data_IF_808837691869
#
_entry.id   IF_808837691869
#
_cell.length_a   1.000
_cell.length_b   1.000
_cell.length_c   1.000
_cell.angle_alpha   90.00
_cell.angle_beta   90.00
_cell.angle_gamma   90.00
#
_symmetry.space_group_name_H-M   'P 1'
#
loop_
_entity.id
_entity.type
_entity.pdbx_description
1 polymer ?
#
# COMPACT_ATOMS: atom_id res chain seq x y z
N UNK A 1 -16.03 9.62 6.30
CA UNK A 1 -15.24 9.80 7.70
C UNK A 1 -13.78 9.96 7.76
N UNK A 2 -12.79 9.82 6.48
CA UNK A 2 -11.70 10.59 6.30
C UNK A 2 -11.89 11.97 6.76
N UNK A 3 -12.90 13.36 6.93
CA UNK A 3 -13.18 14.27 6.57
C UNK A 3 -13.66 14.72 7.80
N UNK A 4 -13.81 13.93 9.02
CA UNK A 4 -14.57 14.41 10.05
C UNK A 4 -13.40 15.15 10.73
N UNK A 5 -14.08 16.83 10.93
CA UNK A 5 -13.01 18.18 11.48
C UNK A 5 -12.87 19.00 10.27
N UNK A 6 -12.88 18.63 9.06
CA UNK A 6 -12.79 19.82 7.88
C UNK A 6 -13.99 20.71 8.16
N UNK A 7 -13.46 21.95 8.47
CA UNK A 7 -14.25 22.83 8.19
C UNK A 7 -15.06 22.96 6.84
N UNK A 8 -14.49 22.77 5.75
CA UNK A 8 -15.27 22.79 4.28
C UNK A 8 -14.61 21.56 3.67
N UNK A 9 -15.58 20.72 2.94
CA UNK A 9 -15.30 20.12 1.76
C UNK A 9 -16.01 19.86 0.36
N UNK A 10 -15.42 20.08 -0.69
CA UNK A 10 -16.14 20.66 -2.00
C UNK A 10 -15.10 19.10 -2.84
N UNK A 11 -15.52 18.81 -3.84
CA UNK A 11 -15.30 17.50 -4.67
C UNK A 11 -15.24 18.69 -5.95
N UNK A 12 -14.54 18.15 -6.78
CA UNK A 12 -13.96 18.49 -7.88
C UNK A 12 -13.08 17.58 -9.16
N UNK A 13 -13.58 18.10 -10.25
CA UNK A 13 -13.38 16.50 -11.24
C UNK A 13 -11.29 17.12 -10.55
N UNK A 14 -10.67 15.83 -11.35
CA UNK A 14 -9.33 15.39 -10.68
C UNK A 14 -8.59 16.10 -12.23
N UNK A 15 -8.29 16.99 -12.37
CA UNK A 15 -7.51 17.93 -13.34
C UNK A 15 -6.80 18.46 -12.78
N UNK A 16 -5.57 18.74 -13.25
CA UNK A 16 -4.11 20.05 -12.28
C UNK A 16 -3.34 19.19 -11.07
N UNK A 17 -3.42 17.73 -10.68
CA UNK A 17 -2.75 17.18 -9.68
C UNK A 17 -3.06 17.63 -8.52
N UNK A 18 -2.70 18.09 -7.72
CA UNK A 18 -2.66 18.55 -6.22
C UNK A 18 -1.99 20.32 -6.83
N UNK A 19 -1.93 20.72 -7.44
CA UNK A 19 -1.81 22.12 -7.83
C UNK A 19 -3.29 22.60 -8.18
N UNK A 20 -3.25 21.85 -9.17
CA UNK A 20 -5.01 22.33 -9.39
C UNK A 20 -5.83 22.25 -8.15
N UNK A 21 -5.89 21.10 -7.49
CA UNK A 21 -6.39 20.93 -6.21
C UNK A 21 -6.12 22.77 -5.20
N UNK A 22 -5.32 22.87 -5.53
CA UNK A 22 -4.81 24.30 -4.38
C UNK A 22 -4.99 25.39 -5.18
N UNK A 23 -5.16 25.65 -6.49
CA UNK A 23 -5.68 26.74 -7.05
C UNK A 23 -7.06 26.85 -6.58
N UNK A 24 -7.81 25.56 -7.15
CA UNK A 24 -9.37 25.75 -6.78
C UNK A 24 -9.92 25.63 -5.32
N UNK A 25 -9.28 25.20 -4.37
CA UNK A 25 -9.14 25.31 -3.23
C UNK A 25 -8.75 26.98 -2.49
N UNK A 26 -7.85 27.77 -3.37
CA UNK A 26 -7.38 29.19 -3.30
C UNK A 26 -8.62 30.27 -3.89
N UNK A 27 -9.45 29.92 -4.85
CA UNK A 27 -10.20 30.74 -5.72
C UNK A 27 -11.41 30.16 -4.76
N UNK A 28 -11.90 29.38 -4.22
CA UNK A 28 -13.19 29.04 -3.67
C UNK A 28 -13.19 29.62 -2.36
N UNK A 29 -12.29 29.47 -1.62
CA UNK A 29 -12.17 29.98 -0.29
C UNK A 29 -12.16 31.82 -0.39
N UNK A 30 -11.18 32.22 -1.04
CA UNK A 30 -11.69 33.79 -1.71
C UNK A 30 -10.26 34.56 -0.81
N UNK A 31 -9.50 35.33 -2.28
CA UNK A 31 -8.03 35.86 -1.84
C UNK A 31 -8.32 36.95 -0.12
N UNK A 32 -9.90 37.52 0.08
CA UNK A 32 -10.18 38.66 0.82
C UNK A 32 -10.43 37.75 2.24
N UNK A 33 -10.77 36.83 2.59
CA UNK A 33 -11.05 35.75 3.69
C UNK A 33 -9.53 35.11 3.83
N UNK A 34 -8.97 34.41 2.76
CA UNK A 34 -7.56 34.04 3.00
C UNK A 34 -6.47 35.27 3.45
N UNK A 35 -6.63 36.28 3.21
CA UNK A 35 -5.68 37.64 3.89
C UNK A 35 -6.04 37.79 5.18
N UNK A 36 -7.08 36.98 5.93
CA UNK A 36 -7.23 37.17 7.24
C UNK A 36 -6.56 36.06 8.29
N UNK A 37 -5.93 35.30 7.63
CA UNK A 37 -5.21 34.50 7.95
C UNK A 37 -3.54 34.68 8.43
N UNK A 38 -3.16 34.52 9.56
CA UNK A 38 -1.48 34.47 9.51
C UNK A 38 -0.87 33.72 8.76
N UNK A 39 -1.18 32.35 8.16
CA UNK A 39 -0.59 31.24 7.78
C UNK A 39 -1.38 30.57 6.74
N UNK A 40 -1.14 30.03 5.56
CA UNK A 40 -2.40 29.49 4.88
C UNK A 40 -0.76 28.33 4.76
N UNK A 41 -1.46 26.70 4.54
CA UNK A 41 -0.60 25.75 4.55
C UNK A 41 -1.72 24.85 3.75
N UNK A 42 -0.95 24.54 2.75
CA UNK A 42 -1.24 23.50 0.82
C UNK A 42 -0.10 22.70 1.46
N UNK A 43 -0.78 20.95 1.63
CA UNK A 43 -0.38 19.85 1.76
C UNK A 43 -1.20 19.03 0.61
N UNK A 44 -0.36 17.99 0.66
CA UNK A 44 -1.28 16.86 0.19
C UNK A 44 -1.40 15.53 0.53
N UNK A 45 -1.84 14.56 -0.12
CA UNK A 45 -2.43 13.17 0.78
C UNK A 45 -0.94 12.14 0.57
N UNK A 46 0.11 12.41 0.13
CA UNK A 46 1.39 11.45 -0.74
C UNK A 46 2.30 11.44 0.72
N UNK A 47 1.89 11.67 2.34
CA UNK A 47 2.72 11.33 3.13
C UNK A 47 1.68 10.46 4.14
N UNK A 48 2.30 9.87 5.18
CA UNK A 48 1.75 10.02 6.57
C UNK A 48 2.02 10.74 7.41
N UNK A 49 1.49 10.93 8.45
CA UNK A 49 1.36 12.32 9.12
C UNK A 49 0.57 11.98 10.75
N UNK A 50 0.59 12.43 11.74
CA UNK A 50 2.04 13.18 12.00
C UNK A 50 2.48 11.76 12.84
N UNK A 51 4.15 11.17 12.51
CA UNK A 51 4.21 9.95 13.01
C UNK A 51 5.52 10.76 14.26
N UNK A 52 5.71 11.83 14.44
CA UNK A 52 6.03 12.49 15.67
C UNK A 52 5.53 13.83 15.57
N UNK A 53 5.30 14.23 17.15
CA UNK A 53 4.48 15.71 17.47
C UNK A 53 4.48 16.86 16.59
N UNK A 54 3.82 17.31 15.99
CA UNK A 54 3.89 18.47 15.07
C UNK A 54 4.74 19.69 15.59
N UNK A 55 4.79 19.53 16.91
CA UNK A 55 5.36 20.63 18.01
C UNK A 55 6.60 20.57 17.71
N UNK A 56 7.46 19.58 16.69
CA UNK A 56 8.76 19.80 16.87
C UNK A 56 9.41 20.34 15.37
N UNK A 57 8.20 20.07 14.58
CA UNK A 57 8.05 20.79 13.18
C UNK A 57 8.05 22.22 13.31
N UNK A 58 7.35 22.81 14.59
CA UNK A 58 6.84 24.25 14.58
C UNK A 58 8.21 24.77 15.20
N UNK A 59 8.76 24.09 16.42
CA UNK A 59 9.61 24.84 16.97
C UNK A 59 11.21 25.12 15.74
N UNK A 60 11.30 24.49 14.89
CA UNK A 60 11.88 24.20 14.14
C UNK A 60 11.85 25.08 13.38
N UNK A 61 10.49 25.80 12.86
CA UNK A 61 10.55 26.92 11.95
C UNK A 61 10.34 28.49 12.78
N UNK A 62 9.85 28.32 13.87
CA UNK A 62 9.92 29.41 15.34
C UNK A 62 11.25 29.75 15.32
N UNK A 63 12.31 29.03 15.49
CA UNK A 63 13.51 29.26 15.70
C UNK A 63 14.56 29.73 14.12
N UNK A 64 13.34 29.99 12.87
CA UNK A 64 14.18 30.89 11.85
C UNK A 64 13.78 32.16 12.03
N UNK A 65 12.96 32.40 12.63
CA UNK A 65 12.78 34.30 12.82
C UNK A 65 11.73 34.39 11.79
N UNK A 66 11.99 35.70 11.11
CA UNK A 66 10.60 35.94 10.76
C UNK A 66 10.73 35.45 8.82
N UNK A 67 9.93 34.63 8.42
CA UNK A 67 10.43 34.46 6.97
C UNK A 67 9.09 34.72 6.34
N UNK A 68 8.30 34.68 5.34
CA UNK A 68 7.69 34.33 4.29
C UNK A 68 6.80 33.34 4.31
N UNK A 69 7.81 31.75 3.62
CA UNK A 69 7.18 30.71 3.36
C UNK A 69 8.04 30.45 4.01
N UNK A 70 7.70 28.53 4.34
CA UNK A 70 8.68 27.51 4.61
C UNK A 70 7.51 26.14 3.89
N UNK A 71 8.85 24.99 3.98
CA UNK A 71 8.14 23.75 3.97
C UNK A 71 9.16 22.84 5.03
N UNK A 72 8.52 21.73 4.75
CA UNK A 72 8.82 20.65 5.81
C UNK A 72 10.54 20.15 5.32
N UNK A 73 10.66 19.62 4.17
CA UNK A 73 12.07 19.26 3.58
C UNK A 73 11.91 20.21 1.99
N UNK A 74 13.17 19.73 1.43
CA UNK A 74 13.77 20.61 -0.24
C UNK A 74 14.08 19.26 -0.67
N UNK A 75 14.34 19.94 -1.95
CA UNK A 75 14.76 19.03 -3.07
C UNK A 75 16.90 20.12 -3.51
N UNK A 76 17.47 19.19 -3.15
CA UNK A 76 18.59 20.08 -4.43
C UNK A 76 18.37 20.32 -5.49
N UNK A 77 19.75 21.23 -5.74
CA UNK A 77 19.71 21.64 -7.48
C UNK A 77 20.11 20.20 -8.11
N UNK A 78 19.70 19.82 -9.50
CA UNK A 78 19.95 18.75 -10.15
C UNK A 78 20.17 19.39 -11.93
N UNK A 79 21.26 18.99 -12.26
CA UNK A 79 21.84 19.17 -13.59
C UNK A 79 21.98 17.95 -14.16
N UNK A 80 21.50 17.90 -15.48
CA UNK A 80 20.49 18.24 -16.16
C UNK A 80 19.36 18.21 -15.47
N UNK A 81 18.15 19.09 -16.11
CA UNK A 81 16.94 18.87 -15.43
C UNK A 81 16.30 17.46 -15.84
N UNK A 82 15.99 16.35 -14.92
CA UNK A 82 15.63 15.34 -15.07
C UNK A 82 14.26 14.87 -15.91
N UNK A 83 13.52 15.84 -15.91
CA UNK A 83 12.50 16.46 -17.26
C UNK A 83 12.56 17.06 -18.64
N UNK A 84 13.84 17.94 -18.45
CA UNK A 84 13.91 18.79 -19.41
C UNK A 84 15.46 18.72 -19.56
N UNK A 85 16.25 18.51 -20.81
CA UNK A 85 17.10 17.99 -21.01
C UNK A 85 18.34 18.93 -20.91
N UNK A 86 17.85 20.18 -21.26
CA UNK A 86 18.84 21.40 -21.23
C UNK A 86 18.80 22.61 -20.46
N UNK A 87 18.27 22.14 -19.04
CA UNK A 87 17.97 23.15 -18.06
C UNK A 87 18.47 22.21 -16.62
N UNK A 88 18.27 23.27 -15.62
CA UNK A 88 18.43 22.71 -14.36
C UNK A 88 17.53 22.63 -13.74
N UNK A 89 17.24 21.98 -13.06
CA UNK A 89 16.08 21.96 -11.93
C UNK A 89 16.74 22.55 -10.60
N UNK A 90 16.00 23.36 -10.05
CA UNK A 90 16.83 24.46 -9.22
C UNK A 90 16.25 23.80 -7.91
N UNK A 91 17.09 24.21 -6.55
CA UNK A 91 16.84 23.93 -4.95
C UNK A 91 15.57 24.75 -4.56
N UNK A 92 14.73 23.80 -4.18
CA UNK A 92 13.41 23.94 -4.11
C UNK A 92 12.58 23.27 -2.57
N UNK A 93 11.41 24.37 -1.84
CA UNK A 93 11.33 23.34 -1.18
C UNK A 93 9.88 22.36 -1.71
N UNK A 94 9.65 21.57 -1.47
CA UNK A 94 8.83 20.20 -1.74
C UNK A 94 7.45 20.61 -1.53
N UNK A 95 6.95 20.32 -2.69
CA UNK A 95 5.30 21.06 -2.68
C UNK A 95 3.98 19.77 -2.13
N UNK A 96 4.39 18.98 -1.43
CA UNK A 96 4.16 18.10 -0.64
C UNK A 96 3.66 18.88 0.94
N UNK A 97 4.07 20.13 1.08
CA UNK A 97 3.66 20.74 2.27
C UNK A 97 4.50 22.26 1.88
N UNK A 98 3.95 22.84 1.72
CA UNK A 98 4.06 24.67 1.49
C UNK A 98 2.89 25.49 2.82
N UNK A 99 4.22 26.34 3.96
CA UNK A 99 3.37 27.15 4.30
C UNK A 99 3.81 28.70 4.15
N UNK A 100 2.65 29.58 3.74
CA UNK A 100 3.18 30.91 3.33
C UNK A 100 2.27 31.76 4.47
N UNK A 101 2.59 32.92 4.68
CA UNK A 101 3.02 34.15 5.83
C UNK A 101 2.35 35.08 4.78
N UNK A 102 1.61 35.91 5.99
CA UNK A 102 2.00 37.74 5.61
C UNK A 102 3.20 38.10 6.32
N UNK A 103 3.43 38.93 5.39
CA UNK A 103 2.74 39.63 3.89
C UNK A 103 2.55 38.64 2.99
N UNK A 104 3.53 37.68 2.40
CA UNK A 104 3.13 37.29 1.46
C UNK A 104 2.10 36.98 1.07
N UNK A 105 1.17 36.25 1.84
CA UNK A 105 0.08 35.60 1.36
C UNK A 105 -0.98 36.81 1.21
N UNK A 106 -0.76 37.74 1.88
CA UNK A 106 -1.80 39.10 0.87
C UNK A 106 -1.02 39.99 0.00
N UNK A 107 0.17 39.70 -0.78
CA UNK A 107 0.50 40.63 -1.41
C UNK A 107 0.29 39.95 -3.02
N UNK A 108 0.10 41.09 -3.50
CA UNK A 108 -0.45 41.27 -5.01
C UNK A 108 0.59 39.98 -6.06
N UNK A 109 1.63 39.83 -5.68
CA UNK A 109 2.68 38.77 -6.05
C UNK A 109 2.18 36.93 -5.91
N UNK A 110 1.81 36.61 -4.87
CA UNK A 110 1.53 35.97 -4.55
C UNK A 110 0.08 35.24 -5.02
N UNK A 111 -1.10 36.53 -5.34
CA UNK A 111 -2.34 36.60 -6.42
C UNK A 111 -2.08 35.92 -7.82
N UNK A 112 -0.36 36.62 -8.22
CA UNK A 112 -0.13 36.65 -9.40
C UNK A 112 0.27 35.34 -9.86
N UNK A 113 1.01 34.91 -9.01
CA UNK A 113 2.09 33.73 -9.25
C UNK A 113 1.04 32.33 -9.08
N UNK A 114 -0.63 32.56 -8.69
CA UNK A 114 -1.22 31.69 -9.39
C UNK A 114 -2.63 31.67 -10.37
N UNK A 115 -2.87 33.07 -10.26
CA UNK A 115 -3.92 33.42 -12.15
C UNK A 115 -3.12 33.20 -12.91
N UNK A 116 -1.36 33.65 -12.84
CA UNK A 116 -1.45 33.24 -14.07
C UNK A 116 -0.06 32.12 -14.48
N UNK A 117 -0.78 31.01 -13.38
CA UNK A 117 -0.33 29.76 -13.61
C UNK A 117 -0.46 29.00 -14.59
N UNK A 118 0.78 28.53 -15.57
CA UNK A 118 -0.18 27.41 -17.10
C UNK A 118 -0.90 26.49 -16.25
N UNK A 119 -1.83 25.90 -17.35
CA UNK A 119 -2.59 24.59 -17.33
C UNK A 119 -1.00 23.50 -16.89
N UNK A 120 -2.01 22.78 -15.63
CA UNK A 120 -1.15 21.37 -15.24
C UNK A 120 -1.74 20.60 -15.78
N UNK A 121 -1.39 19.97 -17.23
CA UNK A 121 -1.53 18.63 -17.77
C UNK A 121 -0.97 17.32 -17.26
N UNK A 122 0.11 17.23 -16.53
CA UNK A 122 0.88 16.24 -16.41
C UNK A 122 1.73 16.12 -15.30
N UNK A 123 2.15 15.06 -14.69
CA UNK A 123 3.10 15.18 -13.80
C UNK A 123 4.64 16.14 -13.67
N UNK A 124 5.03 16.26 -14.84
CA UNK A 124 6.41 16.71 -14.83
C UNK A 124 5.73 18.50 -14.78
N UNK A 125 4.40 18.69 -15.48
CA UNK A 125 4.25 20.18 -15.28
C UNK A 125 3.92 20.01 -13.94
N UNK A 126 3.40 19.53 -13.09
CA UNK A 126 3.45 20.36 -11.68
C UNK A 126 4.76 20.56 -10.97
N UNK A 127 5.50 19.51 -11.33
CA UNK A 127 6.63 19.91 -10.74
C UNK A 127 7.54 20.90 -11.64
N UNK A 128 7.35 21.17 -12.98
CA UNK A 128 7.79 22.63 -13.35
C UNK A 128 7.06 24.03 -13.37
N UNK A 129 5.82 23.95 -13.48
CA UNK A 129 5.16 24.68 -13.11
C UNK A 129 5.22 25.04 -11.70
N UNK A 130 5.22 24.57 -10.82
CA UNK A 130 4.81 24.75 -9.16
C UNK A 130 5.98 24.70 -8.40
N UNK A 131 6.06 22.98 -8.51
CA UNK A 131 6.82 22.53 -7.35
C UNK A 131 8.42 23.44 -7.30
N UNK A 132 9.20 23.00 -8.62
CA UNK A 132 10.16 23.41 -8.14
C UNK A 132 10.30 25.04 -8.67
N UNK A 133 9.72 25.70 -9.30
CA UNK A 133 9.39 27.03 -9.13
C UNK A 133 9.25 28.08 -8.57
N UNK A 134 7.92 27.31 -7.33
CA UNK A 134 7.76 28.14 -6.32
C UNK A 134 8.53 28.63 -5.50
N UNK A 135 9.81 28.07 -4.77
CA UNK A 135 11.15 29.29 -3.96
C UNK A 135 11.87 30.00 -4.92
N UNK A 136 12.16 29.53 -6.02
CA UNK A 136 12.86 30.17 -7.22
C UNK A 136 12.46 31.49 -7.42
N UNK A 137 11.20 31.54 -7.65
CA UNK A 137 10.15 32.82 -8.05
C UNK A 137 9.82 33.56 -7.09
N UNK A 138 9.40 33.39 -6.12
CA UNK A 138 9.50 34.63 -4.66
C UNK A 138 10.50 34.60 -4.03
N UNK A 139 11.58 33.78 -4.04
CA UNK A 139 13.42 34.45 -3.43
C UNK A 139 13.42 35.48 -4.33
N UNK A 140 13.00 35.63 -5.78
CA UNK A 140 13.79 36.43 -6.91
C UNK A 140 13.13 37.55 -6.70
N UNK A 141 11.79 37.60 -5.90
CA UNK A 141 10.92 39.22 -5.51
C UNK A 141 11.52 39.39 -4.31
N UNK A 142 12.27 38.84 -3.69
CA UNK A 142 13.34 39.28 -2.22
C UNK A 142 12.26 38.48 -0.95
N UNK A 143 11.48 37.66 -1.47
CA UNK A 143 10.72 36.94 -0.37
C UNK A 143 11.76 35.81 0.32
N UNK A 144 11.39 35.64 1.67
CA UNK A 144 12.33 35.15 2.41
C UNK A 144 11.66 33.34 2.88
N UNK A 145 12.62 32.53 3.10
CA UNK A 145 12.11 31.33 3.25
C UNK A 145 13.70 30.48 4.16
N UNK A 146 12.39 29.42 5.00
CA UNK A 146 13.48 28.12 5.28
C UNK A 146 12.62 26.75 5.17
N UNK A 147 13.15 26.20 5.98
CA UNK A 147 13.00 24.85 5.49
C UNK A 147 13.37 24.22 7.03
N UNK A 148 12.31 23.38 7.75
CA UNK A 148 12.34 23.23 8.53
C UNK A 148 13.68 21.34 9.33
N UNK A 149 13.66 20.65 8.22
CA UNK A 149 14.86 19.46 7.95
C UNK A 149 15.26 20.14 6.73
N UNK A 150 16.17 21.16 6.94
CA UNK A 150 17.42 21.70 5.18
C UNK A 150 18.32 20.45 5.05
N UNK A 151 18.45 20.15 3.38
CA UNK A 151 19.16 19.17 2.88
C UNK A 151 20.50 19.39 2.92
N UNK A 152 21.15 20.34 3.23
CA UNK A 152 22.44 20.23 4.19
C UNK A 152 22.51 19.13 5.20
N UNK A 153 21.63 19.12 6.32
CA UNK A 153 21.76 18.30 7.50
C UNK A 153 21.77 16.67 7.01
N UNK A 154 21.19 16.65 5.32
CA UNK A 154 21.10 15.40 5.05
C UNK A 154 21.99 15.03 3.73
N UNK A 155 22.48 13.29 3.84
CA UNK A 155 23.44 12.76 2.88
C UNK A 155 23.05 13.23 1.21
N UNK A 156 21.59 13.32 0.91
CA UNK A 156 21.23 12.91 -0.54
C UNK A 156 21.14 13.99 -0.90
N UNK A 157 20.78 14.57 -2.18
CA UNK A 157 20.01 15.60 -2.42
C UNK A 157 18.40 15.75 -2.84
N UNK A 158 17.74 14.54 -1.83
CA UNK A 158 16.49 14.49 -1.82
C UNK A 158 15.84 13.75 -0.41
N UNK A 159 16.43 13.92 0.53
CA UNK A 159 16.24 13.38 1.73
C UNK A 159 14.69 13.00 2.23
N UNK A 160 13.73 13.38 1.59
CA UNK A 160 12.44 13.02 2.46
C UNK A 160 12.37 11.59 1.91
N UNK A 161 12.84 11.32 0.52
CA UNK A 161 12.77 10.36 -0.37
C UNK A 161 13.93 8.87 0.08
N UNK A 162 15.33 9.86 -0.26
CA UNK A 162 16.74 8.83 -0.16
C UNK A 162 16.91 8.68 1.82
N UNK A 163 16.51 9.27 2.52
CA UNK A 163 16.95 9.61 3.51
C UNK A 163 15.71 9.50 5.04
N UNK A 164 14.78 8.90 4.58
CA UNK A 164 13.57 9.37 5.51
C UNK A 164 13.78 8.47 6.57
N UNK A 165 14.74 7.40 7.17
CA UNK A 165 14.99 7.27 8.50
C UNK A 165 15.88 8.22 9.38
N UNK A 166 16.84 8.96 8.50
CA UNK A 166 17.37 10.25 8.94
C UNK A 166 16.40 11.05 9.28
N UNK A 167 15.65 11.69 8.73
CA UNK A 167 14.34 12.51 8.78
C UNK A 167 13.40 12.30 10.34
N UNK A 168 13.07 10.86 10.41
CA UNK A 168 12.54 10.04 11.91
C UNK A 168 13.10 10.41 12.33
N UNK A 169 14.20 9.70 12.65
CA UNK A 169 15.53 9.78 13.76
C UNK A 169 15.05 11.56 14.29
N UNK A 170 15.49 12.76 13.38
CA UNK A 170 15.51 13.80 13.74
C UNK A 170 13.98 14.06 14.10
N UNK A 171 13.08 13.41 14.57
CA UNK A 171 11.52 13.82 14.91
C UNK A 171 10.74 14.69 13.37
N UNK A 172 11.09 14.42 12.51
CA UNK A 172 10.33 14.66 11.34
C UNK A 172 8.80 14.31 11.27
N UNK A 173 7.76 14.92 11.16
CA UNK A 173 6.51 14.56 11.65
C UNK A 173 5.96 13.62 10.16
N UNK A 174 6.41 13.39 9.25
CA UNK A 174 6.18 12.81 8.10
C UNK A 174 6.82 11.77 7.65
N UNK A 175 6.38 10.74 7.19
CA UNK A 175 6.93 9.55 5.91
C UNK A 175 6.27 9.73 4.44
N UNK A 176 6.64 9.72 3.83
CA UNK A 176 6.58 9.45 2.27
C UNK A 176 6.18 8.54 2.04
N UNK A 177 4.42 8.35 1.30
CA UNK A 177 4.01 6.97 0.87
C UNK A 177 4.68 6.28 -0.37
N UNK A 178 5.51 6.91 -0.82
CA UNK A 178 6.38 6.62 -1.98
C UNK A 178 7.54 5.51 -2.06
N UNK A 179 8.01 5.68 -0.06
CA UNK A 179 9.10 4.76 -0.16
C UNK A 179 8.23 3.21 0.20
N UNK A 180 7.02 3.29 0.77
CA UNK A 180 6.87 1.81 0.82
C UNK A 180 5.71 1.35 -0.28
N UNK A 181 5.51 2.47 -1.90
CA UNK A 181 5.06 1.55 -2.97
C UNK A 181 5.36 2.13 -4.50
N UNK A 182 7.01 2.34 -4.25
CA UNK A 182 7.58 2.81 -5.44
C UNK A 182 8.17 1.35 -5.83
N UNK A 183 8.31 1.30 -7.29
CA UNK A 183 8.93 0.02 -7.93
C UNK A 183 10.09 -0.15 -6.89
N UNK A 184 10.03 -1.71 -6.89
CA UNK A 184 11.11 -2.23 -5.76
C UNK A 184 12.32 -2.11 -6.46
N UNK A 185 12.50 -1.97 -7.68
CA UNK A 185 14.05 -2.30 -8.26
C UNK A 185 14.89 -1.04 -7.96
N UNK A 186 13.81 -0.14 -7.67
CA UNK A 186 14.53 1.56 -7.77
C UNK A 186 14.64 1.70 -6.05
N UNK A 187 13.91 1.16 -5.42
CA UNK A 187 13.84 1.44 -3.71
C UNK A 187 15.46 0.35 -3.68
N UNK A 188 15.66 -0.87 -4.17
CA UNK A 188 17.04 -1.49 -3.71
C UNK A 188 17.83 -0.84 -4.51
N UNK A 189 18.09 -0.46 -5.51
CA UNK A 189 19.35 0.68 -6.04
C UNK A 189 19.68 1.63 -5.19
N UNK A 190 18.83 2.03 -4.55
CA UNK A 190 18.72 3.33 -4.06
C UNK A 190 18.86 2.73 -1.76
N UNK A 191 18.83 1.59 -1.65
CA UNK A 191 19.19 0.96 -0.70
C UNK A 191 17.74 1.90 1.01
N UNK A 192 16.52 1.86 0.11
CA UNK A 192 15.46 2.68 0.79
C UNK A 192 14.86 1.15 0.96
N UNK A 193 14.83 0.81 2.75
CA UNK A 193 13.70 -0.43 2.94
C UNK A 193 12.72 0.16 3.31
N UNK A 194 11.53 -0.44 3.11
CA UNK A 194 10.40 0.03 3.50
C UNK A 194 10.12 -0.82 4.52
N UNK A 195 10.25 -2.25 4.49
CA UNK A 195 10.55 -2.61 5.88
C UNK A 195 10.81 -1.77 7.38
N UNK A 196 11.69 -1.32 7.14
CA UNK A 196 12.84 -0.59 8.13
C UNK A 196 11.66 0.56 8.16
N UNK A 197 11.44 1.24 7.09
CA UNK A 197 10.42 2.61 7.45
C UNK A 197 9.13 2.15 8.39
N UNK A 198 8.38 1.27 8.19
CA UNK A 198 7.50 0.85 9.24
C UNK A 198 8.02 0.09 10.44
N UNK A 199 9.24 -0.29 10.79
CA UNK A 199 9.34 -0.60 12.03
C UNK A 199 10.11 0.97 12.63
N UNK A 200 10.67 2.10 12.27
CA UNK A 200 10.70 2.86 12.97
C UNK A 200 9.56 4.23 13.01
N UNK A 201 8.61 4.15 12.34
CA UNK A 201 6.97 4.41 12.33
C UNK A 201 6.83 3.75 13.69
N UNK A 202 6.32 2.15 13.58
CA UNK A 202 5.63 1.64 14.81
C UNK A 202 7.17 1.58 16.45
N UNK A 203 7.98 2.05 16.43
CA UNK A 203 8.37 2.57 17.42
C UNK A 203 8.35 3.65 17.81
N UNK A 204 7.52 4.85 16.77
CA UNK A 204 7.54 5.84 17.57
C UNK A 204 6.08 6.22 17.88
N UNK A 205 5.27 4.69 17.90
CA UNK A 205 3.85 5.22 18.60
C UNK A 205 2.51 5.63 16.94
N UNK A 206 3.12 5.40 15.77
CA UNK A 206 2.38 4.86 14.72
C UNK A 206 1.96 4.12 14.51
N UNK A 207 0.19 4.19 14.13
CA UNK A 207 -0.41 3.47 14.02
C UNK A 207 -0.31 2.11 12.37
N UNK A 208 0.55 1.36 12.29
CA UNK A 208 1.43 0.85 11.05
C UNK A 208 0.12 0.44 10.19
N UNK A 209 -1.15 -0.39 11.52
CA UNK A 209 -1.84 -0.11 10.13
C UNK A 209 -3.02 0.00 9.42
N UNK A 210 -3.17 1.94 9.66
CA UNK A 210 -3.51 2.41 9.04
C UNK A 210 -2.96 2.83 7.80
N UNK A 211 -1.58 2.86 7.79
CA UNK A 211 0.09 2.63 6.45
C UNK A 211 -0.73 1.24 5.83
N UNK A 212 -0.91 0.16 6.07
CA UNK A 212 -0.77 -0.90 5.15
C UNK A 212 -2.15 -1.31 4.71
N UNK A 213 -3.40 -0.71 5.72
CA UNK A 213 -4.80 -0.33 5.26
C UNK A 213 -4.78 0.25 3.80
N UNK A 214 -3.88 1.45 4.17
CA UNK A 214 -3.89 2.88 2.75
C UNK A 214 -3.14 2.10 1.55
N UNK A 215 -1.78 1.26 1.88
CA UNK A 215 -1.39 0.78 0.91
C UNK A 215 -1.98 -0.41 0.55
N UNK A 216 -2.87 -1.26 1.08
CA UNK A 216 -3.34 -2.25 0.39
C UNK A 216 -4.33 -2.11 -0.92
N UNK A 217 -4.93 -0.84 -0.67
CA UNK A 217 -6.24 -0.15 -1.38
C UNK A 217 -5.58 0.83 -2.64
N UNK A 218 -4.35 1.09 -2.61
CA UNK A 218 -3.61 1.63 -3.59
C UNK A 218 -2.31 1.80 -3.89
N UNK A 219 -2.03 0.78 -3.62
CA UNK A 219 -1.16 0.09 -4.41
C UNK A 219 -1.04 -1.15 -5.22
N UNK A 220 0.13 -1.66 -5.92
CA UNK A 220 0.05 -3.22 -6.24
C UNK A 220 0.36 -3.71 -5.28
N UNK A 221 0.00 -5.06 -4.59
CA UNK A 221 -0.28 -6.15 -4.09
C UNK A 221 1.40 -6.37 -3.64
N UNK A 222 2.04 -6.59 -5.16
CA UNK A 222 3.33 -7.08 -5.11
C UNK A 222 4.26 -6.31 -4.80
N UNK A 223 4.31 -4.77 -5.05
CA UNK A 223 5.21 -3.96 -4.50
C UNK A 223 5.33 -3.69 -3.31
N UNK A 224 4.17 -3.65 -2.66
CA UNK A 224 3.86 -3.44 -0.91
C UNK A 224 4.45 -4.89 -0.79
N UNK A 225 4.61 -5.74 -0.77
CA UNK A 225 4.75 -7.16 -0.07
C UNK A 225 6.14 -7.24 -0.54
N UNK A 226 6.74 -6.99 -1.63
CA UNK A 226 7.80 -6.94 -1.26
C UNK A 226 8.64 -5.49 -0.90
N UNK A 227 8.47 -4.21 -0.84
CA UNK A 227 9.04 -3.06 -0.13
C UNK A 227 9.04 -3.63 1.16
N UNK A 228 7.53 -3.77 2.09
CA UNK A 228 6.94 -3.91 3.40
C UNK A 228 7.85 -5.03 4.29
N UNK A 229 8.78 -5.44 3.15
CA UNK A 229 8.91 -6.61 3.82
C UNK A 229 8.50 -7.96 3.99
N UNK A 230 7.26 -7.98 3.78
CA UNK A 230 5.65 -9.17 4.17
C UNK A 230 6.43 -10.72 3.27
N UNK A 231 7.57 -11.39 3.27
CA UNK A 231 7.69 -12.52 2.26
C UNK A 231 8.55 -13.06 4.08
N UNK A 232 7.89 -14.25 4.17
CA UNK A 232 8.10 -15.02 4.83
C UNK A 232 8.69 -16.32 4.56
N UNK A 233 9.52 -16.94 4.61
CA UNK A 233 10.14 -18.24 4.45
C UNK A 233 9.91 -19.80 5.35
N UNK A 234 9.15 -20.20 4.96
CA UNK A 234 8.71 -21.57 5.71
C UNK A 234 9.66 -22.90 6.15
N UNK A 235 10.40 -23.44 6.83
CA UNK A 235 11.18 -24.05 6.89
C UNK A 235 10.16 -25.46 6.23
N UNK A 236 11.57 -26.38 5.50
CA UNK A 236 10.68 -27.29 5.31
C UNK A 236 10.64 -28.73 5.92
N UNK A 237 10.45 -28.30 7.30
CA UNK A 237 10.53 -29.06 8.56
C UNK A 237 9.90 -28.76 9.69
N UNK A 238 8.55 -29.19 9.98
CA UNK A 238 8.10 -28.37 11.40
C UNK A 238 8.80 -29.11 12.38
N UNK A 239 9.40 -28.93 13.52
CA UNK A 239 9.58 -28.94 14.77
C UNK A 239 8.31 -29.24 15.55
N UNK A 240 8.53 -30.06 16.91
CA UNK A 240 6.83 -30.58 17.72
C UNK A 240 6.28 -29.25 17.73
N UNK A 241 6.87 -27.86 18.34
CA UNK A 241 6.27 -26.57 18.89
C UNK A 241 5.10 -26.32 17.87
N UNK A 242 5.88 -26.20 16.76
CA UNK A 242 4.89 -25.87 14.95
C UNK A 242 3.89 -26.74 14.64
N UNK A 243 4.08 -27.75 15.15
CA UNK A 243 3.22 -29.21 14.88
C UNK A 243 2.08 -28.92 15.71
N UNK A 244 2.41 -28.81 17.01
CA UNK A 244 1.02 -28.38 18.01
C UNK A 244 0.78 -27.48 18.40
N UNK A 245 1.17 -26.26 17.30
CA UNK A 245 0.59 -24.88 17.42
C UNK A 245 -0.60 -25.02 15.71
N UNK A 246 -0.50 -25.46 15.02
CA UNK A 246 -0.83 -26.15 13.59
C UNK A 246 -2.07 -27.22 14.30
N UNK A 247 -1.82 -28.06 14.97
CA UNK A 247 -2.52 -28.94 15.56
C UNK A 247 -4.07 -28.37 16.56
N UNK A 248 -4.06 -27.15 17.14
CA UNK A 248 -4.79 -26.25 17.92
C UNK A 248 -5.68 -25.52 17.25
N UNK A 249 -5.70 -25.01 16.11
CA UNK A 249 -6.52 -24.63 15.02
C UNK A 249 -7.03 -25.19 13.98
N UNK A 250 -8.88 -24.41 14.54
CA UNK A 250 -9.61 -25.90 13.43
C UNK A 250 -9.93 -24.78 11.99
N UNK A 251 -9.17 -25.58 11.19
CA UNK A 251 -9.07 -25.53 9.43
C UNK A 251 -10.34 -26.10 8.78
N UNK A 252 -11.02 -24.52 8.01
CA UNK A 252 -12.09 -25.34 7.28
C UNK A 252 -11.23 -25.17 5.33
N UNK A 253 -11.26 -25.95 4.90
CA UNK A 253 -10.59 -26.15 3.53
C UNK A 253 -12.27 -25.97 2.90
N UNK A 254 -12.27 -25.03 1.77
CA UNK A 254 -12.94 -24.61 0.86
C UNK A 254 -12.77 -24.87 -0.69
N UNK A 255 -13.13 -25.31 -1.15
CA UNK A 255 -12.48 -25.95 -2.91
C UNK A 255 -13.51 -26.05 -4.03
N UNK A 256 -13.68 -25.08 -4.57
CA UNK A 256 -14.22 -24.76 -6.16
C UNK A 256 -14.47 -25.85 -6.75
N UNK A 257 -14.22 -27.43 -7.22
CA UNK A 257 -13.93 -28.15 -8.22
C UNK A 257 -15.21 -28.20 -9.34
N UNK A 258 -15.07 -27.13 -10.27
CA UNK A 258 -15.69 -26.56 -11.01
C UNK A 258 -15.71 -27.85 -12.60
N UNK A 259 -14.15 -28.13 -12.27
CA UNK A 259 -13.41 -29.20 -13.35
C UNK A 259 -13.57 -30.67 -12.63
N UNK A 260 -14.76 -31.80 -12.60
CA UNK A 260 -15.08 -32.36 -11.77
C UNK A 260 -13.44 -33.83 -12.20
N UNK A 261 -13.18 -33.44 -13.28
CA UNK A 261 -11.95 -34.55 -13.55
C UNK A 261 -10.65 -34.17 -12.58
N UNK A 262 -10.37 -33.11 -12.26
CA UNK A 262 -9.32 -32.36 -10.78
C UNK A 262 -9.74 -32.94 -10.02
N UNK A 263 -10.61 -33.09 -9.83
CA UNK A 263 -11.15 -33.88 -7.98
C UNK A 263 -10.15 -34.16 -7.27
N UNK A 264 -9.55 -35.56 -7.85
CA UNK A 264 -7.98 -36.37 -7.00
C UNK A 264 -7.46 -35.36 -7.07
N UNK A 265 -6.61 -34.69 -8.31
CA UNK A 265 -5.51 -33.76 -7.59
C UNK A 265 -5.74 -32.96 -6.40
N UNK A 266 -7.13 -32.09 -6.23
CA UNK A 266 -7.22 -31.02 -5.20
C UNK A 266 -7.48 -31.93 -3.68
N UNK A 267 -7.92 -33.27 -3.91
CA UNK A 267 -8.12 -33.48 -2.84
C UNK A 267 -6.87 -34.24 -2.26
N UNK A 268 -6.07 -34.75 -3.32
CA UNK A 268 -4.70 -35.23 -2.93
C UNK A 268 -3.84 -33.86 -2.29
N UNK A 269 -3.86 -32.79 -2.73
CA UNK A 269 -3.04 -31.56 -2.55
C UNK A 269 -3.72 -30.55 -0.85
N UNK A 270 -5.19 -31.23 -0.82
CA UNK A 270 -5.55 -31.30 1.01
C UNK A 270 -5.61 -32.03 1.88
N UNK A 271 -4.81 -32.81 1.51
CA UNK A 271 -4.62 -34.20 2.32
C UNK A 271 -3.18 -33.81 3.06
N UNK A 272 -2.37 -32.62 3.21
CA UNK A 272 -1.49 -32.34 3.96
C UNK A 272 -1.90 -31.50 4.43
N UNK A 273 -3.40 -31.15 5.19
CA UNK A 273 -3.88 -30.41 5.56
C UNK A 273 -3.89 -31.22 7.48
N UNK A 274 -3.91 -30.35 8.21
CA UNK A 274 -4.53 -31.05 9.95
C UNK A 274 -5.14 -32.37 9.93
N UNK A 275 -5.21 -33.18 10.31
CA UNK A 275 -6.59 -34.64 10.71
C UNK A 275 -7.36 -33.59 11.12
N UNK A 276 -8.73 -33.76 10.70
CA UNK A 276 -10.09 -33.45 11.47
C UNK A 276 -9.91 -32.26 10.52
N UNK A 277 -9.47 -31.47 9.31
CA UNK A 277 -10.19 -30.01 8.83
C UNK A 277 -11.40 -31.05 8.33
N UNK A 278 -12.36 -29.43 8.10
CA UNK A 278 -13.33 -29.61 7.06
C UNK A 278 -13.60 -29.27 5.69
N UNK A 279 -14.01 -29.91 5.07
CA UNK A 279 -13.95 -29.76 3.27
C UNK A 279 -15.52 -29.31 2.81
N UNK A 280 -15.67 -27.89 2.68
CA UNK A 280 -16.83 -27.68 1.81
C UNK A 280 -16.10 -27.71 0.34
N UNK A 281 -17.05 -28.70 -0.24
CA UNK A 281 -16.79 -28.35 -1.83
C UNK A 281 -17.54 -27.81 -2.54
N UNK A 282 -17.86 -27.14 -3.72
CA UNK A 282 -18.72 -26.31 -4.34
C UNK A 282 -18.21 -26.79 -5.91
N UNK A 283 -19.25 -27.07 -6.92
CA UNK A 283 -19.51 -27.36 -7.73
C UNK A 283 -20.85 -27.20 -8.83
N UNK A 284 -20.62 -27.16 -10.30
CA UNK A 284 -21.15 -26.27 -11.19
C UNK A 284 -23.06 -27.34 -11.13
N UNK A 285 -22.86 -28.94 -10.74
CA UNK A 285 -24.01 -29.49 -11.73
C UNK A 285 -23.96 -30.84 -10.15
N UNK A 286 -25.00 -31.61 -10.04
CA UNK A 286 -25.25 -32.86 -9.31
C UNK A 286 -24.58 -33.83 -10.05
N UNK A 287 -24.43 -33.91 -11.23
CA UNK A 287 -23.54 -35.09 -11.71
C UNK A 287 -22.01 -35.11 -11.47
N UNK A 288 -21.81 -33.78 -11.53
CA UNK A 288 -20.39 -33.32 -10.36
C UNK A 288 -19.71 -33.57 -9.79
N UNK A 289 -21.04 -33.18 -8.70
CA UNK A 289 -21.13 -33.46 -7.40
C UNK A 289 -21.25 -35.24 -6.34
N UNK A 290 -22.19 -35.76 -7.44
CA UNK A 290 -21.73 -37.02 -6.98
C UNK A 290 -20.12 -37.77 -7.43
N UNK A 291 -20.12 -37.45 -8.49
CA UNK A 291 -18.23 -37.67 -8.96
C UNK A 291 -17.44 -37.25 -7.63
N UNK A 292 -17.39 -35.96 -7.27
CA UNK A 292 -17.02 -35.75 -6.20
C UNK A 292 -16.89 -36.54 -4.97
N UNK A 293 -18.14 -36.29 -4.75
CA UNK A 293 -18.73 -37.37 -3.12
C UNK A 293 -17.94 -38.66 -3.29
N UNK A 294 -18.28 -39.63 -4.16
CA UNK A 294 -17.36 -40.56 -4.60
C UNK A 294 -15.98 -40.77 -4.23
N UNK A 295 -15.70 -39.64 -4.78
CA UNK A 295 -13.47 -39.74 -4.92
C UNK A 295 -13.24 -38.98 -3.50
N UNK A 296 -14.24 -37.98 -2.83
CA UNK A 296 -13.99 -37.90 -1.28
C UNK A 296 -14.09 -39.39 -0.12
N UNK A 297 -15.12 -40.01 -0.65
CA UNK A 297 -15.46 -40.98 0.04
C UNK A 297 -14.18 -42.61 -0.44
N UNK A 298 -13.95 -42.53 -1.23
CA UNK A 298 -12.54 -43.55 -1.79
C UNK A 298 -11.35 -42.78 -1.00
N UNK A 299 -11.31 -41.69 -0.77
CA UNK A 299 -10.54 -40.75 0.14
C UNK A 299 -10.32 -41.34 1.72
N UNK A 300 -11.29 -41.60 2.32
CA UNK A 300 -11.98 -41.73 4.04
C UNK A 300 -11.82 -39.98 3.96
N UNK A 301 -12.16 -39.05 3.00
CA UNK A 301 -12.59 -37.66 3.38
C UNK A 301 -13.72 -36.94 3.35
N UNK A 302 -14.39 -36.76 4.69
CA UNK A 302 -16.12 -36.51 4.83
C UNK A 302 -15.55 -34.78 4.08
N UNK A 303 -16.90 -34.35 3.06
CA UNK A 303 -16.96 -33.49 2.54
C UNK A 303 -18.48 -33.20 2.38
N UNK A 304 -19.05 -31.86 2.35
CA UNK A 304 -19.90 -31.13 2.19
C UNK A 304 -19.97 -31.16 0.68
N UNK A 305 -20.35 -31.11 0.05
CA UNK A 305 -20.37 -31.14 -1.63
C UNK A 305 -21.61 -30.27 -1.94
N UNK A 306 -21.59 -28.86 -2.83
CA UNK A 306 -22.74 -28.02 -2.70
C UNK A 306 -22.93 -27.56 -4.03
N UNK A 307 -24.05 -27.68 -4.76
CA UNK A 307 -24.20 -26.99 -6.04
C UNK A 307 -24.34 -25.95 -6.19
N UNK A 308 -23.00 -24.62 -6.93
CA UNK A 308 -23.41 -23.69 -6.70
C UNK A 308 -24.97 -22.89 -7.14
N UNK A 309 -25.16 -21.79 -6.63
CA UNK A 309 -26.15 -21.02 -7.36
C UNK A 309 -26.34 -20.47 -8.73
N UNK A 310 -25.66 -20.35 -8.95
CA UNK A 310 -24.89 -19.53 -10.07
C UNK A 310 -23.09 -19.40 -10.44
N UNK A 311 -23.02 -19.44 -11.62
CA UNK A 311 -21.57 -19.76 -11.58
C UNK A 311 -21.02 -17.69 -12.15
N UNK A 312 -21.98 -17.37 -11.73
CA UNK A 312 -21.83 -15.65 -11.47
C UNK A 312 -20.51 -15.01 -10.58
N UNK A 313 -19.67 -14.79 -11.06
CA UNK A 313 -18.04 -14.74 -10.00
C UNK A 313 -17.30 -15.84 -10.09
N UNK A 314 -17.32 -16.68 -10.50
CA UNK A 314 -16.60 -17.62 -10.75
C UNK A 314 -16.40 -18.62 -9.09
N UNK A 315 -15.02 -19.15 -9.31
CA UNK A 315 -14.82 -19.35 -8.20
C UNK A 315 -14.52 -18.45 -6.53
N UNK A 316 -15.23 -16.81 -6.83
CA UNK A 316 -14.94 -16.06 -5.45
C UNK A 316 -16.13 -16.13 -5.38
N UNK A 317 -17.55 -16.05 -6.63
CA UNK A 317 -19.06 -16.36 -6.56
C UNK A 317 -19.06 -17.43 -5.79
N UNK A 318 -18.64 -18.88 -5.74
CA UNK A 318 -18.76 -19.86 -4.74
C UNK A 318 -18.50 -19.83 -3.60
N UNK A 319 -17.10 -19.06 -3.48
CA UNK A 319 -16.67 -18.62 -2.14
C UNK A 319 -17.49 -18.00 -1.18
N UNK A 320 -17.84 -17.07 -1.41
CA UNK A 320 -18.17 -15.74 -0.94
C UNK A 320 -19.89 -15.96 -0.56
N UNK A 321 -20.72 -16.95 -1.84
CA UNK A 321 -21.85 -16.57 -1.41
C UNK A 321 -22.28 -18.17 -1.08
N UNK A 322 -22.03 -18.80 -2.02
CA UNK A 322 -22.61 -20.33 -1.74
C UNK A 322 -21.60 -21.13 -0.56
N UNK A 323 -20.72 -20.88 0.28
CA UNK A 323 -20.26 -21.05 1.14
C UNK A 323 -20.07 -19.99 2.14
N UNK A 324 -21.19 -19.02 2.60
CA UNK A 324 -21.22 -17.90 3.30
C UNK A 324 -21.66 -18.25 5.03
N UNK A 325 -22.32 -19.33 4.75
CA UNK A 325 -22.77 -19.95 6.30
C UNK A 325 -21.68 -20.62 7.06
N UNK A 326 -20.40 -21.15 6.49
CA UNK A 326 -19.43 -21.46 6.86
C UNK A 326 -18.16 -20.70 7.41
N UNK A 327 -17.92 -19.88 6.49
CA UNK A 327 -17.26 -18.50 6.39
C UNK A 327 -17.60 -17.86 7.36
N UNK A 328 -18.82 -17.46 7.99
CA UNK A 328 -19.35 -16.45 8.83
C UNK A 328 -19.82 -17.42 10.21
N UNK A 329 -19.50 -18.92 10.11
CA UNK A 329 -20.18 -19.24 11.54
C UNK A 329 -19.35 -19.07 13.17
N UNK A 330 -18.17 -18.37 12.96
CA UNK A 330 -17.27 -18.14 13.81
C UNK A 330 -16.64 -19.59 14.58
N UNK A 331 -16.97 -20.71 13.61
CA UNK A 331 -16.16 -22.19 14.34
C UNK A 331 -14.44 -22.74 13.73
N UNK A 332 -14.48 -21.82 12.57
CA UNK A 332 -12.98 -22.29 12.56
C UNK A 332 -12.11 -21.23 12.61
N UNK A 333 -10.61 -21.11 12.62
CA UNK A 333 -9.59 -20.22 12.98
C UNK A 333 -9.10 -19.84 11.74
N UNK A 334 -9.09 -20.73 10.50
CA UNK A 334 -8.50 -20.65 9.52
C UNK A 334 -9.36 -21.44 8.32
N UNK A 335 -9.04 -20.33 7.43
CA UNK A 335 -10.22 -21.10 5.92
C UNK A 335 -8.88 -21.06 4.64
N UNK A 336 -8.65 -22.11 4.22
CA UNK A 336 -7.81 -22.71 3.07
C UNK A 336 -8.66 -22.16 2.08
N UNK A 337 -8.69 -21.79 0.93
CA UNK A 337 -9.26 -21.58 -0.08
C UNK A 337 -8.34 -22.04 -1.28
N UNK A 338 -8.75 -22.73 -2.13
CA UNK A 338 -8.53 -23.71 -3.19
C UNK A 338 -9.60 -23.91 -4.82
N UNK A 339 -9.12 -24.10 -5.68
CA UNK A 339 -9.99 -23.96 -6.79
C UNK A 339 -9.33 -24.74 -7.80
N UNK A 340 -10.14 -25.42 -8.69
CA UNK A 340 -9.60 -26.14 -9.69
C UNK A 340 -9.51 -24.96 -10.88
N UNK A 341 -8.30 -25.15 -11.61
CA UNK A 341 -7.75 -24.18 -12.78
C UNK A 341 -7.58 -24.69 -14.09
N UNK A 342 -7.88 -25.01 -15.07
CA UNK A 342 -7.56 -25.05 -16.74
C UNK A 342 -7.34 -23.52 -17.47
N UNK A 343 -6.52 -23.29 -17.63
CA UNK A 343 -5.91 -22.70 -18.61
C UNK A 343 -5.90 -22.69 -20.14
N UNK A 344 -7.08 -22.10 -20.59
CA UNK A 344 -7.29 -22.63 -22.19
C UNK A 344 -6.98 -21.65 -23.05
N UNK A 345 -6.34 -20.28 -22.60
CA UNK A 345 -6.21 -19.16 -22.83
C UNK A 345 -4.11 -18.81 -22.75
N UNK A 346 -3.79 -19.29 -21.97
CA UNK A 346 -2.34 -19.02 -21.86
C UNK A 346 -1.63 -20.39 -22.11
N UNK A 347 -0.41 -20.37 -22.77
CA UNK A 347 0.43 -21.23 -23.15
C UNK A 347 0.47 -22.22 -21.99
N UNK A 348 0.57 -24.12 -21.66
CA UNK A 348 0.74 -24.83 -21.62
C UNK A 348 1.76 -24.61 -20.26
N UNK A 349 2.73 -24.11 -20.34
CA UNK A 349 4.12 -24.44 -19.74
C UNK A 349 3.64 -23.26 -18.63
N UNK A 350 3.03 -22.04 -19.25
CA UNK A 350 2.99 -21.09 -18.35
C UNK A 350 1.93 -21.44 -17.30
N UNK A 351 0.62 -21.74 -17.92
CA UNK A 351 -0.21 -22.83 -17.21
C UNK A 351 -0.08 -23.57 -16.26
N UNK A 352 1.20 -24.71 -16.13
CA UNK A 352 1.43 -25.45 -14.84
C UNK A 352 2.16 -25.41 -14.12
N UNK A 353 3.45 -24.41 -14.24
CA UNK A 353 4.04 -23.30 -13.69
C UNK A 353 3.50 -22.54 -12.61
N UNK A 354 2.45 -21.43 -13.00
CA UNK A 354 1.61 -20.96 -12.20
C UNK A 354 0.68 -21.89 -11.00
N UNK A 355 0.26 -22.52 -11.43
CA UNK A 355 -0.36 -24.29 -10.68
C UNK A 355 0.49 -24.33 -9.77
N UNK A 356 1.47 -25.14 -10.25
CA UNK A 356 2.68 -25.69 -9.17
C UNK A 356 2.66 -24.83 -8.24
N UNK A 357 3.43 -23.81 -8.57
CA UNK A 357 3.90 -22.18 -7.71
C UNK A 357 2.71 -22.56 -6.76
N UNK A 358 1.42 -21.67 -7.10
CA UNK A 358 0.40 -22.20 -5.73
C UNK A 358 0.75 -22.97 -5.10
N UNK A 359 0.15 -24.31 -5.16
CA UNK A 359 0.60 -25.50 -4.23
C UNK A 359 1.86 -25.80 -3.95
N UNK A 360 3.25 -25.37 -4.12
CA UNK A 360 4.24 -25.54 -3.62
C UNK A 360 4.43 -24.37 -2.49
N UNK A 361 4.09 -23.36 -2.72
CA UNK A 361 4.00 -22.73 -1.52
C UNK A 361 2.87 -22.11 -0.62
N UNK A 362 1.96 -23.45 -0.93
CA UNK A 362 0.68 -22.96 0.17
C UNK A 362 0.52 -24.53 0.69
N UNK A 363 0.44 -26.07 0.10
CA UNK A 363 0.35 -27.37 0.27
C UNK A 363 1.15 -27.88 -0.31
N UNK A 364 2.55 -27.38 0.02
CA UNK A 364 4.01 -28.91 -0.57
C UNK A 364 3.92 -29.89 0.50
N UNK A 365 3.52 -30.15 2.03
CA UNK A 365 3.62 -30.85 2.66
C UNK A 365 3.36 -30.69 4.03
N UNK A 366 2.62 -31.79 4.81
CA UNK A 366 2.12 -31.24 5.89
C UNK A 366 3.41 -30.57 6.69
N UNK A 367 4.52 -30.91 7.10
CA UNK A 367 5.35 -29.89 7.69
C UNK A 367 5.29 -27.87 7.48
N UNK A 368 4.87 -28.30 5.93
CA UNK A 368 5.20 -26.68 5.58
C UNK A 368 3.86 -26.04 5.75
N UNK A 369 3.04 -26.67 5.52
CA UNK A 369 0.85 -26.19 6.22
C UNK A 369 1.38 -26.24 7.55
N UNK A 370 1.77 -26.85 8.63
CA UNK A 370 2.16 -26.73 9.55
C UNK A 370 2.49 -25.14 10.21
N UNK A 371 3.49 -25.32 8.93
CA UNK A 371 4.52 -23.78 9.21
C UNK A 371 3.68 -22.51 9.49
N UNK A 372 2.50 -23.29 8.13
CA UNK A 372 2.05 -21.62 7.93
C UNK A 372 1.09 -20.97 8.91
N UNK A 373 0.38 -22.23 9.38
CA UNK A 373 -0.35 -21.99 10.70
C UNK A 373 0.08 -22.22 11.87
N UNK A 374 1.40 -21.95 12.27
CA UNK A 374 2.09 -21.82 13.24
C UNK A 374 2.33 -20.45 13.15
N UNK A 375 2.49 -19.59 11.97
CA UNK A 375 2.79 -18.24 12.01
C UNK A 375 1.27 -17.71 11.70
N UNK A 376 0.06 -17.89 11.84
CA UNK A 376 -1.36 -17.49 12.35
C UNK A 376 -1.08 -17.31 13.36
N UNK A 377 -1.09 -18.76 14.24
CA UNK A 377 -1.04 -18.79 15.57
C UNK A 377 -0.53 -18.09 16.50
N UNK A 378 1.18 -17.82 15.86
CA UNK A 378 2.00 -16.43 16.25
C UNK A 378 1.71 -15.11 16.00
N UNK A 379 1.06 -14.81 15.33
CA UNK A 379 0.72 -13.33 14.82
C UNK A 379 -0.87 -13.07 14.73
N UNK A 380 -1.42 -12.58 16.08
CA UNK A 380 -3.28 -12.11 15.55
C UNK A 380 -3.26 -11.37 14.78
N UNK A 381 -2.45 -10.55 14.26
CA UNK A 381 -2.36 -9.56 12.92
C UNK A 381 -2.35 -10.22 11.35
N UNK A 382 -2.12 -11.60 11.44
CA UNK A 382 -1.94 -12.02 10.28
C UNK A 382 -3.34 -12.46 9.78
N UNK A 383 -4.34 -11.80 8.79
CA UNK A 383 -5.19 -11.89 8.31
C UNK A 383 -5.20 -12.65 6.96
N UNK A 384 -4.11 -12.88 6.23
CA UNK A 384 -4.49 -13.30 5.18
C UNK A 384 -2.26 -14.10 4.42
N UNK A 385 -2.45 -15.23 4.16
CA UNK A 385 -0.62 -15.91 3.64
C UNK A 385 -1.39 -16.70 1.90
N UNK A 386 -0.89 -15.71 1.47
CA UNK A 386 -0.62 -16.19 -0.08
C UNK A 386 0.59 -16.04 -0.75
N UNK A 387 1.35 -17.13 -1.84
CA UNK A 387 1.67 -17.48 -2.74
C UNK A 387 2.01 -16.19 -2.83
N UNK A 388 4.00 -16.14 -2.80
CA UNK A 388 4.23 -15.11 -3.63
C UNK A 388 4.33 -15.24 -5.08
N UNK A 389 3.97 -13.81 -5.63
CA UNK A 389 3.77 -13.42 -7.34
C UNK A 389 4.79 -14.10 -8.04
N UNK A 390 4.68 -15.22 -8.97
CA UNK A 390 5.53 -15.38 -9.95
C UNK A 390 5.70 -14.43 -10.99
N UNK A 391 7.01 -14.25 -11.27
CA UNK A 391 7.47 -13.73 -12.47
C UNK A 391 7.31 -14.09 -13.84
N UNK A 392 6.09 -13.75 -14.33
CA UNK A 392 5.53 -14.27 -15.05
C UNK A 392 5.17 -12.88 -16.72
N UNK A 393 6.92 -12.61 -16.88
CA UNK A 393 6.73 -11.53 -18.28
C UNK A 393 6.31 -10.24 -17.88
#
# INVERSE_FOLDING_TARGET
RLLKGATEVFERENTGFDVGGYRDGIARFGWERLGQFDELILFNYTFFAPIHPWKNLLDRIDAAGAIDFWGITEHDEVRPHPFLAATRMPRHIQSHWIAVRNPLLSSPDFRTYWDEMPPIRSYNDSIQWHESRFTEYFGKLGYTHAVAYPREDYPSPNPVFDNAALLLADGCPILKRRNLFHDPLYLDRHAIIGADMLELVGRAGYDTDLILTNLARTSRPRDLVTNAGLTTVIPPRADQATLDAAASLKVLAVAHIFYADMADEILARLSVLPAGYHLVATTSNEENKALIEARAQERGVDADVRVVSSNRGRDIGAFLVDCHDVLTSGEYDIVVKIHSKKSVQDDYNAAQLFKEHLYDNLLASSDHVAGILAEFAAHPGLGMAIAPMPHMG
#
